data_IF_973777329998
#
_entry.id   IF_973777329998
#
_cell.length_a   1.000
_cell.length_b   1.000
_cell.length_c   1.000
_cell.angle_alpha   90.00
_cell.angle_beta   90.00
_cell.angle_gamma   90.00
#
_symmetry.space_group_name_H-M   'P 1'
#
loop_
_entity.id
_entity.type
_entity.pdbx_description
1 polymer ?
#
# COMPACT_ATOMS: atom_id res chain seq x y z
N UNK A 1 24.57 -2.47 27.46
CA UNK A 1 23.76 -2.76 26.23
C UNK A 1 22.46 -2.14 26.35
N UNK A 2 22.39 -1.18 24.75
CA UNK A 2 21.18 -0.32 25.33
C UNK A 2 20.18 -1.14 24.35
N UNK A 3 18.74 -2.00 24.40
CA UNK A 3 18.07 -2.52 23.85
C UNK A 3 17.29 -1.69 22.99
N UNK A 4 17.67 -1.18 21.98
CA UNK A 4 16.84 -0.32 20.78
C UNK A 4 15.63 -1.20 20.31
N UNK A 5 14.30 -0.82 21.32
CA UNK A 5 13.11 -1.69 20.80
C UNK A 5 13.24 -0.79 19.61
N UNK A 6 12.89 -1.98 18.66
CA UNK A 6 12.81 -1.53 17.09
C UNK A 6 11.00 -1.01 17.08
N UNK A 7 10.54 0.11 16.70
CA UNK A 7 9.42 0.81 16.24
C UNK A 7 9.39 -0.07 15.49
N UNK A 8 8.16 -0.58 15.61
CA UNK A 8 7.45 -2.01 14.59
C UNK A 8 6.68 -0.77 13.52
N UNK A 9 6.93 -0.80 12.31
CA UNK A 9 6.21 0.17 11.07
C UNK A 9 5.15 -0.19 11.16
N UNK A 10 3.60 0.52 10.86
CA UNK A 10 2.34 0.27 10.39
C UNK A 10 2.36 0.61 8.97
N UNK A 11 1.75 0.37 7.74
CA UNK A 11 1.51 1.10 6.84
C UNK A 11 0.44 1.42 6.60
N UNK A 12 -0.52 2.08 6.18
CA UNK A 12 -1.47 2.17 5.59
C UNK A 12 -1.47 2.68 3.98
N UNK A 13 -3.10 2.20 3.64
CA UNK A 13 -3.20 2.63 2.46
C UNK A 13 -5.19 2.39 2.22
N UNK A 14 -5.62 3.13 1.44
CA UNK A 14 -7.05 3.74 1.05
C UNK A 14 -6.69 2.54 -0.12
N UNK A 15 -7.99 1.80 0.22
CA UNK A 15 -8.52 0.40 -0.76
C UNK A 15 -10.18 0.13 -0.79
N UNK A 16 -10.76 -0.17 -1.83
CA UNK A 16 -11.82 -0.63 -2.01
C UNK A 16 -12.05 -2.38 -1.78
N UNK A 17 -13.13 -2.50 -0.50
CA UNK A 17 -13.31 -3.98 -0.15
C UNK A 17 -14.01 -4.67 -1.32
N UNK A 18 -14.00 -6.09 -0.96
CA UNK A 18 -14.20 -6.41 -1.85
C UNK A 18 -15.17 -7.29 -1.51
N UNK A 19 -16.26 -8.18 -2.38
CA UNK A 19 -17.28 -8.66 -1.68
C UNK A 19 -17.38 -9.55 -0.36
N UNK A 20 -15.91 -9.58 0.02
CA UNK A 20 -15.64 -10.74 1.41
C UNK A 20 -15.14 -9.60 2.20
N UNK A 21 -15.39 -7.85 2.41
CA UNK A 21 -15.09 -7.01 2.81
C UNK A 21 -13.74 -7.28 3.27
N UNK A 22 -12.61 -8.19 2.63
CA UNK A 22 -11.34 -7.61 2.31
C UNK A 22 -11.22 -6.79 1.17
N UNK A 23 -9.71 -6.82 1.69
CA UNK A 23 -8.87 -5.83 -0.04
C UNK A 23 -9.09 -6.55 -1.02
N UNK A 24 -9.95 -5.14 -2.15
CA UNK A 24 -10.04 -5.89 -3.30
C UNK A 24 -8.97 -6.28 -4.57
N UNK A 25 -8.69 -7.35 -4.96
CA UNK A 25 -7.17 -8.03 -5.78
C UNK A 25 -7.54 -7.84 -6.76
N UNK A 26 -8.07 -6.76 -7.58
CA UNK A 26 -7.83 -5.71 -8.92
C UNK A 26 -6.42 -4.97 -9.15
N UNK A 27 -6.25 -5.02 -10.45
CA UNK A 27 -5.04 -4.15 -10.73
C UNK A 27 -5.69 -2.83 -10.68
N UNK A 28 -5.35 -1.72 -9.93
CA UNK A 28 -5.91 -0.86 -9.81
C UNK A 28 -5.13 0.21 -8.22
N UNK A 29 -4.70 1.57 -8.34
CA UNK A 29 -4.81 2.38 -7.38
C UNK A 29 -5.45 1.96 -6.09
N UNK A 30 -6.40 1.46 -6.18
CA UNK A 30 -7.84 1.21 -5.33
C UNK A 30 -7.64 -0.10 -4.31
N UNK A 31 -6.53 -1.12 -5.25
CA UNK A 31 -6.96 -2.16 -4.96
C UNK A 31 -5.64 -3.01 -4.55
N UNK A 32 -5.37 -3.60 -3.71
CA UNK A 32 -3.82 -4.30 -3.25
C UNK A 32 -3.16 -5.49 -4.26
N UNK A 33 -3.26 -4.66 -5.15
CA UNK A 33 -2.15 -4.96 -6.62
C UNK A 33 -1.70 -3.45 -7.33
N UNK A 34 -0.81 -3.96 -7.96
CA UNK A 34 -0.09 -2.95 -8.86
C UNK A 34 -0.88 -2.44 -10.27
N UNK A 35 -0.52 -1.32 -10.68
CA UNK A 35 -0.71 -1.11 -11.78
C UNK A 35 -0.22 -1.41 -12.86
N UNK A 36 -0.16 -2.06 -13.87
CA UNK A 36 0.90 -1.83 -15.18
C UNK A 36 0.16 -1.68 -16.40
N UNK A 37 0.92 -0.80 -16.90
CA UNK A 37 0.91 -1.07 -18.77
C UNK A 37 -0.96 0.15 -18.16
N UNK A 38 -0.83 1.25 -17.27
CA UNK A 38 -2.68 1.92 -17.44
C UNK A 38 -2.34 3.47 -17.56
N UNK A 39 -2.64 3.57 -18.85
CA UNK A 39 -3.56 5.04 -19.42
C UNK A 39 -2.32 6.41 -18.69
N UNK A 40 -0.35 5.64 -19.07
CA UNK A 40 0.33 6.77 -18.49
C UNK A 40 0.62 7.07 -17.21
N UNK A 41 -0.03 6.01 -16.34
CA UNK A 41 0.03 5.92 -14.89
C UNK A 41 0.34 4.42 -14.55
N UNK A 42 1.79 3.95 -14.23
CA UNK A 42 2.34 3.15 -13.76
C UNK A 42 2.97 2.97 -11.86
N UNK A 43 2.36 1.59 -11.26
CA UNK A 43 2.74 1.34 -9.96
C UNK A 43 4.19 0.64 -10.08
N UNK A 44 4.39 -0.17 -10.89
CA UNK A 44 5.89 -0.36 -11.51
C UNK A 44 5.75 -0.69 -12.65
N UNK A 45 6.97 -1.14 -13.51
CA UNK A 45 7.11 -1.19 -15.08
C UNK A 45 8.03 -2.42 -14.79
N UNK A 46 7.71 -3.60 -15.19
CA UNK A 46 8.86 -5.14 -15.85
C UNK A 46 10.09 -4.16 -16.30
N UNK A 47 11.16 -4.42 -16.31
CA UNK A 47 12.34 -4.17 -17.48
C UNK A 47 12.04 -5.11 -18.06
N UNK A 48 12.81 -5.09 -19.46
CA UNK A 48 13.28 -5.48 -20.53
C UNK A 48 13.88 -7.07 -19.95
N UNK A 49 14.42 -7.41 -18.87
CA UNK A 49 14.04 -8.60 -18.36
C UNK A 49 13.64 -9.39 -17.81
N UNK A 50 12.10 -8.60 -18.04
CA UNK A 50 11.01 -9.27 -17.67
C UNK A 50 10.28 -9.54 -15.85
N UNK A 51 11.60 -8.72 -15.43
CA UNK A 51 11.21 -8.69 -13.82
C UNK A 51 10.97 -7.22 -13.33
N UNK A 52 10.96 -7.17 -12.29
CA UNK A 52 10.48 -5.96 -11.25
C UNK A 52 11.23 -6.28 -10.57
N UNK A 53 12.21 -4.70 -10.47
CA UNK A 53 13.36 -4.46 -9.50
C UNK A 53 13.19 -3.45 -8.56
N UNK A 54 13.52 -3.99 -7.55
CA UNK A 54 13.61 -3.03 -6.18
C UNK A 54 14.17 -1.02 -6.41
N UNK A 55 13.15 -0.52 -6.01
CA UNK A 55 13.26 0.92 -6.38
C UNK A 55 12.62 1.77 -7.88
N UNK A 56 12.45 0.29 -8.43
CA UNK A 56 11.47 0.56 -9.92
C UNK A 56 9.96 0.71 -9.31
N UNK A 57 9.55 1.33 -8.41
CA UNK A 57 7.96 1.95 -7.77
C UNK A 57 7.70 0.73 -6.84
N UNK A 58 6.39 0.70 -6.79
CA UNK A 58 5.71 -0.17 -6.06
C UNK A 58 3.92 0.27 -5.24
N UNK A 59 4.02 -0.88 -4.68
CA UNK A 59 2.08 -0.19 -4.35
C UNK A 59 2.61 0.96 -3.13
N UNK A 60 1.82 1.91 -3.61
CA UNK A 60 1.93 3.06 -2.74
C UNK A 60 1.28 2.75 -1.17
N UNK A 61 1.90 3.35 -0.04
CA UNK A 61 1.52 3.17 1.20
C UNK A 61 1.77 4.33 2.10
N UNK A 62 1.28 4.82 2.96
CA UNK A 62 2.34 5.88 3.89
C UNK A 62 1.94 5.08 5.39
N UNK A 63 3.31 5.97 6.53
CA UNK A 63 3.34 5.53 7.48
C UNK A 63 2.94 5.68 8.65
N UNK A 64 1.74 6.77 8.37
CA UNK A 64 0.85 7.79 9.06
C UNK A 64 -0.68 7.84 8.73
N UNK A 65 -1.29 7.45 9.24
CA UNK A 65 -3.14 7.50 9.08
C UNK A 65 -3.50 8.84 8.16
N UNK A 66 -2.97 9.94 9.31
CA UNK A 66 -2.80 11.63 8.85
C UNK A 66 -2.57 12.01 7.93
N UNK A 67 -1.82 11.42 7.06
CA UNK A 67 -0.99 12.04 5.81
C UNK A 67 -2.47 11.34 4.63
N UNK A 68 -2.72 10.03 4.64
CA UNK A 68 -4.19 9.50 3.78
C UNK A 68 -5.03 10.31 3.95
N UNK A 69 -5.55 10.53 5.01
CA UNK A 69 -6.23 11.32 5.46
C UNK A 69 -7.18 12.18 4.73
N UNK A 70 -6.61 13.39 4.18
CA UNK A 70 -7.46 14.57 3.28
C UNK A 70 -7.58 13.82 2.36
N UNK A 71 -6.53 12.99 1.51
CA UNK A 71 -6.85 12.36 0.38
C UNK A 71 -7.72 11.43 0.49
N UNK A 72 -8.47 10.50 1.61
CA UNK A 72 -9.40 9.71 1.94
C UNK A 72 -11.04 10.09 2.21
N UNK A 73 -10.72 11.38 3.00
CA UNK A 73 -11.91 12.39 2.68
C UNK A 73 -12.19 12.93 1.55
N UNK A 74 -11.46 13.15 0.76
CA UNK A 74 -12.07 13.77 -0.79
C UNK A 74 -12.45 12.38 -1.31
N UNK A 75 -12.14 11.37 -1.61
CA UNK A 75 -12.70 10.38 -2.00
C UNK A 75 -14.01 9.99 -1.27
N UNK A 76 -14.26 9.80 0.20
CA UNK A 76 -15.05 9.57 0.69
C UNK A 76 -16.64 10.43 0.01
N UNK A 77 -16.13 11.87 0.31
CA UNK A 77 -17.31 12.61 -0.66
C UNK A 77 -17.91 12.32 -2.11
N UNK A 78 -17.18 11.96 -2.63
CA UNK A 78 -17.80 11.25 -4.40
C UNK A 78 -18.76 10.18 -4.26
N UNK A 79 -19.21 9.93 -3.25
CA UNK A 79 -20.68 9.03 -3.10
C UNK A 79 -20.49 7.89 -3.56
N UNK A 80 -19.96 7.22 -4.11
CA UNK A 80 -20.69 5.96 -5.25
C UNK A 80 -19.42 5.00 -4.69
N UNK A 81 -18.35 4.92 -3.61
CA UNK A 81 -16.91 4.17 -3.64
C UNK A 81 -17.28 4.37 -2.17
N UNK A 82 -17.38 2.61 -1.61
CA UNK A 82 -16.92 1.86 -0.46
C UNK A 82 -15.35 2.78 0.11
N UNK A 83 -14.69 3.03 -0.31
CA UNK A 83 -13.61 2.87 0.02
C UNK A 83 -12.95 3.05 1.73
N UNK A 84 -12.22 2.33 1.84
CA UNK A 84 -11.96 1.91 3.61
C UNK A 84 -10.37 2.27 3.92
N UNK A 85 -10.13 2.60 4.83
CA UNK A 85 -8.45 3.05 5.14
C UNK A 85 -7.96 1.70 5.95
N UNK A 86 -6.93 1.06 5.29
CA UNK A 86 -6.80 -0.38 5.75
C UNK A 86 -5.50 0.17 6.13
N UNK A 87 -4.87 -0.73 7.39
CA UNK A 87 -3.61 -0.79 8.05
C UNK A 87 -2.66 -2.44 7.74
N UNK A 88 -1.70 -2.49 7.88
CA UNK A 88 -0.61 -3.80 8.35
C UNK A 88 0.56 -3.49 8.73
N UNK A 89 0.43 -4.23 9.80
CA UNK A 89 1.36 -4.56 10.31
C UNK A 89 2.98 -4.98 9.65
N UNK A 90 3.89 -4.28 9.47
CA UNK A 90 5.61 -4.65 8.89
C UNK A 90 5.64 -6.57 9.27
N UNK A 91 5.11 -6.91 10.41
CA UNK A 91 5.72 -8.03 10.99
C UNK A 91 4.63 -9.02 9.46
N UNK A 92 3.68 -8.58 9.52
CA UNK A 92 2.79 -9.51 8.55
C UNK A 92 3.32 -9.35 6.92
N UNK A 93 4.21 -8.75 6.67
CA UNK A 93 4.82 -7.92 5.32
C UNK A 93 5.70 -9.15 5.23
N UNK A 94 5.50 -10.35 3.99
CA UNK A 94 6.79 -10.84 3.40
C UNK A 94 8.01 -10.69 3.59
N UNK A 95 8.87 -11.33 3.78
CA UNK A 95 10.71 -10.83 3.92
C UNK A 95 10.98 -10.64 2.34
N UNK A 96 10.54 -11.12 1.41
CA UNK A 96 10.54 -10.94 0.01
C UNK A 96 10.17 -9.61 -0.30
N UNK A 97 8.98 -8.55 0.33
CA UNK A 97 8.90 -7.35 0.28
C UNK A 97 9.26 -5.91 0.95
N UNK A 98 8.89 -5.14 0.72
CA UNK A 98 10.12 -3.95 1.98
C UNK A 98 9.15 -2.68 1.73
N UNK A 99 9.10 -1.77 2.80
CA UNK A 99 8.36 -0.49 2.76
C UNK A 99 9.84 0.02 2.55
N UNK A 100 9.80 0.60 1.03
CA UNK A 100 10.75 1.76 1.15
C UNK A 100 10.05 3.15 1.32
N UNK A 101 10.60 4.17 1.89
CA UNK A 101 10.55 5.59 1.32
C UNK A 101 10.93 5.92 0.05
N UNK A 102 9.80 6.90 -0.33
CA UNK A 102 10.17 7.28 -1.39
C UNK A 102 9.55 9.13 -1.08
N UNK A 103 11.10 9.76 -1.62
CA UNK A 103 10.77 11.27 -1.58
C UNK A 103 10.38 12.25 -2.91
N UNK A 104 9.58 12.70 -3.11
CA UNK A 104 9.20 13.34 -4.31
C UNK A 104 8.98 14.79 -4.31
N UNK A 105 9.42 15.92 -4.12
CA UNK A 105 9.46 17.54 -4.36
C UNK A 105 8.58 17.79 -3.17
N UNK A 106 9.33 17.01 -2.11
CA UNK A 106 8.51 17.50 -0.57
C UNK A 106 7.76 16.66 0.10
N UNK A 107 6.70 15.45 -0.73
CA UNK A 107 6.43 14.72 -0.31
C UNK A 107 6.73 13.41 0.07
N UNK A 108 6.89 12.82 1.56
CA UNK A 108 7.37 11.44 1.50
C UNK A 108 6.27 10.84 1.33
N UNK A 109 6.36 9.58 0.99
CA UNK A 109 5.36 8.47 0.96
C UNK A 109 6.40 7.22 0.65
N UNK A 110 5.62 5.70 0.72
CA UNK A 110 6.43 4.81 0.83
C UNK A 110 5.38 3.84 -0.31
N UNK A 111 6.45 2.85 -0.69
CA UNK A 111 5.89 1.84 -1.19
C UNK A 111 6.50 0.39 -0.95
N UNK A 112 5.29 -0.39 -0.51
CA UNK A 112 5.78 -1.69 -0.74
C UNK A 112 6.13 -2.36 -2.17
N UNK A 113 7.28 -2.40 -2.12
CA UNK A 113 8.02 -2.78 -3.42
C UNK A 113 8.78 -4.27 -2.90
N UNK A 114 9.19 -5.15 -4.35
CA UNK A 114 10.26 -6.34 -3.92
C UNK A 114 11.14 -5.79 -3.37
N UNK A 115 11.99 -6.62 -2.36
CA UNK A 115 13.29 -6.86 -1.85
C UNK A 115 14.16 -7.30 -2.57
N UNK A 116 14.00 -7.76 -3.59
CA UNK A 116 14.95 -8.56 -4.52
C UNK A 116 14.06 -8.33 -6.38
N UNK A 117 14.79 -8.79 -7.19
CA UNK A 117 14.02 -8.82 -8.53
C UNK A 117 13.29 -9.76 -8.65
N UNK A 118 12.17 -9.51 -8.72
CA UNK A 118 10.94 -11.23 -9.04
C UNK A 118 10.07 -10.58 -9.82
N UNK A 119 9.29 -11.99 -10.75
CA UNK A 119 9.10 -11.56 -11.65
C UNK A 119 7.20 -10.73 -11.59
N UNK A 120 6.42 -10.10 -12.01
CA UNK A 120 5.63 -9.23 -11.71
C UNK A 120 4.74 -10.43 -11.20
N UNK A 121 3.83 -11.08 -11.34
CA UNK A 121 3.31 -12.49 -10.93
C UNK A 121 3.69 -12.75 -9.86
N UNK A 122 4.94 -13.02 -9.72
CA UNK A 122 5.06 -12.99 -8.21
C UNK A 122 4.94 -11.86 -7.43
N UNK A 123 5.40 -10.96 -7.75
CA UNK A 123 5.21 -10.34 -6.90
C UNK A 123 3.41 -9.16 -6.78
N UNK A 124 2.86 -9.79 -7.33
CA UNK A 124 1.48 -9.58 -7.11
C UNK A 124 0.71 -10.83 -6.49
N UNK A 125 1.50 -12.11 -6.57
CA UNK A 125 1.20 -12.97 -5.46
C UNK A 125 2.13 -12.76 -3.69
N UNK A 126 2.43 -12.25 -3.70
CA UNK A 126 3.00 -11.76 -2.31
C UNK A 126 2.12 -10.76 -2.10
N UNK A 127 1.71 -9.62 -2.78
CA UNK A 127 0.62 -8.81 -2.63
C UNK A 127 -0.46 -8.89 -1.89
N UNK A 128 -0.82 -9.92 -2.71
CA UNK A 128 -2.31 -11.00 -2.57
C UNK A 128 -2.32 -11.34 -1.34
N UNK A 129 -0.65 -12.24 -1.21
CA UNK A 129 -0.92 -12.92 -0.05
C UNK A 129 -1.03 -12.44 1.68
N UNK A 130 -0.74 -10.93 1.39
CA UNK A 130 -0.86 -10.41 2.59
C UNK A 130 -2.23 -9.63 2.74
N UNK A 131 -3.43 -9.99 1.75
CA UNK A 131 -5.01 -9.57 1.98
C UNK A 131 -5.09 -9.81 3.26
N UNK A 132 -5.49 -11.23 3.93
CA UNK A 132 -5.68 -11.48 5.41
C UNK A 132 -5.27 -10.54 6.74
N UNK A 133 -4.05 -9.73 6.26
CA UNK A 133 -3.46 -9.02 7.31
C UNK A 133 -3.68 -7.64 7.58
N UNK A 134 -4.57 -7.61 6.68
CA UNK A 134 -4.83 -5.84 6.44
C UNK A 134 -6.30 -5.84 7.02
N UNK A 135 -6.21 -4.88 7.75
CA UNK A 135 -6.79 -4.27 9.03
C UNK A 135 -8.20 -2.74 8.93
N UNK A 136 -9.14 -2.84 8.77
CA UNK A 136 -9.56 -1.71 8.54
C UNK A 136 -9.36 -0.63 9.46
N UNK A 137 -8.68 0.36 9.59
CA UNK A 137 -8.03 1.62 10.37
C UNK A 137 -9.90 2.39 10.62
N UNK A 138 -10.33 2.10 11.28
CA UNK A 138 -11.82 3.35 11.68
C UNK A 138 -10.82 4.50 12.76
N UNK A 139 -11.14 5.17 11.51
CA UNK A 139 -10.96 7.15 12.27
C UNK A 139 -12.41 7.40 13.13
N UNK A 140 -11.70 7.55 14.33
CA UNK A 140 -12.40 8.02 15.61
C UNK A 140 -12.64 9.42 14.93
N UNK A 141 -14.19 10.00 14.91
CA UNK A 141 -14.62 11.40 14.45
C UNK A 141 -13.49 12.17 15.75
N UNK A 142 -12.57 13.29 15.54
CA UNK A 142 -12.40 13.89 16.38
C UNK A 142 -13.69 14.89 16.62
N UNK A 143 -14.17 14.38 18.25
CA UNK A 143 -14.99 14.97 18.46
C UNK A 143 -14.87 16.56 19.00
N UNK A 144 -15.58 17.61 18.18
CA UNK A 144 -15.23 18.81 18.55
C UNK A 144 -15.92 19.02 19.58
N UNK A 145 -14.94 19.40 20.71
CA UNK A 145 -14.56 20.47 21.93
C UNK A 145 -14.80 21.62 21.64
#
# INVERSE_FOLDING_TARGET
MSLRVAIRRTSFRVMLPDVDKKPCLKRSSECLRVRVYTDGINDVVPRPDGFVHPGDGGMSVDDTAEKIFPAFLRLARRSDRDEQLWRISEDDIPSELVCRRVSRRGTDHYHLEPRFPMSLKQYEILLAGTRDAWDVHYIEPLETT
#
